data_IF_238604900858
#
_entry.id   IF_238604900858
#
_cell.length_a   1.000
_cell.length_b   1.000
_cell.length_c   1.000
_cell.angle_alpha   90.00
_cell.angle_beta   90.00
_cell.angle_gamma   90.00
#
_symmetry.space_group_name_H-M   'P 1'
#
loop_
_entity.id
_entity.type
_entity.pdbx_description
1 polymer ?
#
# COMPACT_ATOMS: atom_id res chain seq x y z
N UNK A 1 21.93 -15.04 13.99
CA UNK A 1 21.33 -14.19 13.70
C UNK A 1 20.32 -14.52 12.76
N UNK A 2 18.98 -14.74 12.99
CA UNK A 2 18.07 -14.25 12.19
C UNK A 2 17.89 -12.60 11.13
N UNK A 3 18.02 -12.67 10.20
CA UNK A 3 17.91 -11.31 9.51
C UNK A 3 16.27 -10.75 9.79
N UNK A 4 16.42 -9.59 10.37
CA UNK A 4 15.18 -9.39 10.28
C UNK A 4 14.02 -8.36 9.07
N UNK A 5 13.37 -8.67 8.85
CA UNK A 5 12.80 -7.69 7.69
C UNK A 5 11.11 -7.19 8.37
N UNK A 6 10.77 -6.34 7.95
CA UNK A 6 9.51 -5.61 7.98
C UNK A 6 8.71 -5.58 6.85
N UNK A 7 8.00 -6.65 6.44
CA UNK A 7 6.64 -6.30 4.95
C UNK A 7 5.84 -5.40 5.07
N UNK A 8 5.54 -4.51 4.28
CA UNK A 8 4.27 -4.05 4.24
C UNK A 8 3.44 -4.32 3.28
N UNK A 9 2.41 -4.69 4.32
CA UNK A 9 0.94 -5.27 4.01
C UNK A 9 -0.19 -4.61 3.56
N UNK A 10 -0.48 -4.74 2.18
CA UNK A 10 -2.00 -3.99 1.80
C UNK A 10 -3.05 -5.04 1.73
N UNK A 11 -3.22 -5.90 2.31
CA UNK A 11 -3.79 -6.86 2.22
C UNK A 11 -4.02 -7.27 0.65
N UNK A 12 -3.09 -7.08 -0.26
CA UNK A 12 -3.41 -7.82 -1.15
C UNK A 12 -2.78 -8.62 -2.03
N UNK A 13 -3.17 -9.53 -2.85
CA UNK A 13 -1.99 -10.24 -3.25
C UNK A 13 -0.23 -9.98 -3.57
N UNK A 14 -0.01 -8.99 -3.87
CA UNK A 14 1.62 -8.91 -4.21
C UNK A 14 2.27 -8.78 -2.45
N UNK A 15 1.92 -8.45 -1.81
CA UNK A 15 2.30 -7.92 -0.28
C UNK A 15 2.46 -9.29 0.33
N UNK A 16 1.14 -10.21 -0.12
CA UNK A 16 1.72 -11.31 0.78
C UNK A 16 2.53 -12.52 0.07
N UNK A 17 3.32 -12.07 -1.36
CA UNK A 17 3.66 -13.03 -1.89
C UNK A 17 5.07 -12.60 -1.49
N UNK A 18 5.32 -11.13 -1.47
CA UNK A 18 6.23 -10.62 -0.56
C UNK A 18 6.61 -11.25 0.46
N UNK A 19 5.51 -11.29 1.36
CA UNK A 19 6.42 -11.41 2.71
C UNK A 19 6.13 -13.03 2.93
N UNK A 20 5.50 -13.67 2.13
CA UNK A 20 6.03 -15.31 1.83
C UNK A 20 7.38 -15.31 1.59
N UNK A 21 7.92 -14.78 0.30
CA UNK A 21 9.30 -15.07 -0.19
C UNK A 21 10.53 -15.07 0.79
N UNK A 22 10.14 -13.73 1.32
CA UNK A 22 11.21 -13.64 2.34
C UNK A 22 10.95 -14.08 3.54
N UNK A 23 9.86 -14.76 3.83
CA UNK A 23 9.57 -16.07 5.07
C UNK A 23 10.31 -16.90 4.76
N UNK A 24 10.17 -17.32 3.41
CA UNK A 24 11.60 -18.90 2.53
C UNK A 24 12.32 -18.51 2.83
N UNK A 25 12.92 -17.34 2.51
CA UNK A 25 14.61 -16.85 2.06
C UNK A 25 15.05 -16.89 3.61
N UNK A 26 14.18 -17.27 4.62
CA UNK A 26 14.88 -17.54 5.85
C UNK A 26 14.74 -16.11 7.03
N UNK A 27 14.13 -15.24 6.35
CA UNK A 27 13.98 -13.96 7.31
C UNK A 27 13.26 -14.15 8.53
N UNK A 28 13.55 -13.83 9.48
CA UNK A 28 12.21 -13.19 10.82
C UNK A 28 11.48 -12.38 10.11
N UNK A 29 10.34 -12.27 9.49
CA UNK A 29 9.52 -11.57 8.94
C UNK A 29 8.08 -10.98 9.96
N UNK A 30 8.42 -9.45 9.85
CA UNK A 30 7.05 -9.37 10.47
C UNK A 30 6.25 -8.51 9.69
N UNK A 31 5.14 -8.51 9.55
CA UNK A 31 4.21 -7.58 9.06
C UNK A 31 3.90 -6.06 9.42
N UNK A 32 3.59 -5.00 8.62
CA UNK A 32 3.16 -4.23 9.06
C UNK A 32 1.90 -3.69 8.12
N UNK A 33 0.88 -3.16 8.39
CA UNK A 33 0.03 -2.02 7.75
C UNK A 33 -0.11 -0.54 8.49
N UNK A 34 -0.46 0.38 7.49
CA UNK A 34 -0.48 1.40 7.70
C UNK A 34 -1.86 1.78 7.45
N UNK A 35 -2.55 2.64 8.44
CA UNK A 35 -4.14 2.78 8.76
C UNK A 35 -4.35 3.69 8.26
N UNK A 36 -4.63 4.02 7.06
CA UNK A 36 -4.67 5.84 6.31
C UNK A 36 -6.21 6.36 6.04
N UNK A 37 -6.65 5.24 6.23
CA UNK A 37 -8.73 6.10 5.64
C UNK A 37 -9.54 5.03 7.43
N UNK A 38 -10.71 5.74 7.52
CA UNK A 38 -11.63 5.00 8.42
C UNK A 38 -12.13 3.81 7.69
N UNK A 39 -11.77 2.79 7.93
CA UNK A 39 -12.72 1.68 8.08
C UNK A 39 -14.48 1.70 8.26
N UNK A 40 -15.28 1.60 6.59
CA UNK A 40 -16.90 1.11 7.49
C UNK A 40 -16.21 0.07 8.22
N UNK A 41 -17.56 0.25 9.35
CA UNK A 41 -17.80 -0.67 10.21
C UNK A 41 -17.06 -2.30 10.12
N UNK A 42 -16.32 -2.39 10.95
CA UNK A 42 -15.54 -3.53 10.92
C UNK A 42 -16.03 -5.27 10.86
N UNK A 43 -16.95 -5.23 11.72
CA UNK A 43 -18.15 -6.40 11.87
C UNK A 43 -18.55 -7.16 10.80
N UNK A 44 -18.85 -6.17 9.96
CA UNK A 44 -18.84 -7.57 8.46
C UNK A 44 -18.06 -7.90 7.45
N UNK A 45 -16.48 -7.46 7.61
CA UNK A 45 -15.81 -7.87 7.05
C UNK A 45 -14.53 -8.83 7.64
N UNK A 46 -14.60 -9.15 8.50
CA UNK A 46 -14.07 -10.82 9.60
C UNK A 46 -14.12 -12.25 8.35
N UNK A 47 -13.77 -12.89 7.68
CA UNK A 47 -14.01 -14.01 7.08
C UNK A 47 -15.21 -14.98 7.50
N UNK A 48 -15.40 -15.26 9.16
CA UNK A 48 -16.09 -15.61 9.78
C UNK A 48 -17.43 -15.49 10.69
N UNK A 49 -17.78 -13.76 9.96
CA UNK A 49 -18.78 -13.23 10.57
C UNK A 49 -20.44 -13.98 9.82
N UNK A 50 -21.15 -13.98 10.42
CA UNK A 50 -22.74 -14.34 10.37
C UNK A 50 -23.11 -13.51 8.50
N UNK A 51 -22.83 -12.55 8.79
CA UNK A 51 -22.52 -11.42 7.99
C UNK A 51 -22.13 -10.88 6.59
N UNK A 52 -20.82 -12.17 6.76
CA UNK A 52 -19.35 -11.73 6.03
C UNK A 52 -19.47 -11.58 4.34
N UNK A 53 -19.80 -10.04 3.97
CA UNK A 53 -20.24 -10.28 2.52
C UNK A 53 -19.38 -10.60 1.17
N UNK A 54 -19.75 -11.06 0.73
CA UNK A 54 -18.39 -11.98 -0.59
C UNK A 54 -17.11 -10.96 -0.68
N UNK A 55 -15.89 -11.67 -1.26
CA UNK A 55 -15.18 -10.75 -0.92
C UNK A 55 -14.41 -9.56 -1.71
N UNK A 56 -15.24 -9.78 -2.76
CA UNK A 56 -15.31 -8.61 -3.95
C UNK A 56 -16.38 -7.61 -3.37
N UNK A 57 -17.32 -7.59 -2.93
CA UNK A 57 -17.88 -7.04 -2.32
C UNK A 57 -17.53 -5.83 -1.23
N UNK A 58 -16.69 -6.55 -0.86
CA UNK A 58 -15.90 -5.55 0.41
C UNK A 58 -14.89 -4.34 0.56
N UNK A 59 -16.00 -3.53 0.32
CA UNK A 59 -14.65 -2.19 -0.34
C UNK A 59 -13.75 -1.92 1.08
N UNK A 60 -12.63 -1.38 0.73
CA UNK A 60 -12.03 -0.74 1.48
C UNK A 60 -11.46 -1.87 2.75
N UNK A 61 -11.72 -3.01 3.27
CA UNK A 61 -11.60 -3.51 4.70
C UNK A 61 -9.85 -4.35 4.45
N UNK A 62 -9.12 -3.10 4.43
CA UNK A 62 -7.60 -3.82 4.34
C UNK A 62 -7.20 -4.32 5.83
N UNK A 63 -7.48 -3.66 6.67
CA UNK A 63 -7.18 -4.40 8.44
C UNK A 63 -7.48 -5.93 8.41
N UNK A 64 -9.17 -6.22 8.37
CA UNK A 64 -9.13 -7.68 8.49
C UNK A 64 -8.01 -8.47 7.56
N UNK A 65 -8.11 -8.35 6.39
CA UNK A 65 -7.51 -9.35 5.72
C UNK A 65 -5.93 -9.28 6.03
N UNK A 66 -5.28 -8.14 6.09
CA UNK A 66 -3.91 -7.82 6.66
C UNK A 66 -3.65 -9.32 7.94
N UNK A 67 -4.89 -8.85 8.60
CA UNK A 67 -4.69 -10.24 9.90
C UNK A 67 -4.94 -11.57 9.59
N UNK A 68 -5.62 -11.59 8.40
CA UNK A 68 -5.69 -12.84 8.07
C UNK A 68 -4.61 -13.41 7.57
N UNK A 69 -3.90 -13.10 6.65
CA UNK A 69 -2.98 -13.03 5.85
C UNK A 69 -1.71 -13.53 6.65
N UNK A 70 -1.50 -12.34 7.80
CA UNK A 70 -0.54 -12.56 8.66
C UNK A 70 -0.52 -13.86 9.94
N UNK A 71 -1.80 -13.86 10.13
CA UNK A 71 -1.95 -14.87 11.62
C UNK A 71 -2.20 -16.43 10.59
N UNK A 72 -2.78 -16.23 9.99
CA UNK A 72 -3.53 -17.34 9.61
C UNK A 72 -3.30 -18.45 8.22
N UNK A 73 -2.37 -17.71 7.56
CA UNK A 73 -1.53 -17.99 6.19
C UNK A 73 -0.32 -18.00 6.38
N UNK A 74 0.07 -16.98 6.28
CA UNK A 74 1.80 -16.72 6.62
C UNK A 74 2.17 -16.98 8.03
N UNK A 75 1.71 -16.98 9.07
CA UNK A 75 2.16 -17.08 10.71
C UNK A 75 3.21 -16.39 10.83
N UNK A 76 3.39 -15.28 10.62
CA UNK A 76 3.73 -14.15 11.08
C UNK A 76 3.05 -12.99 12.04
N UNK A 77 3.90 -12.12 12.96
CA UNK A 77 3.66 -10.91 13.60
C UNK A 77 2.91 -10.13 12.76
N UNK A 78 2.21 -9.06 12.78
CA UNK A 78 2.02 -8.39 12.19
C UNK A 78 1.65 -6.77 13.46
N UNK A 79 1.92 -5.66 12.77
CA UNK A 79 1.90 -4.65 13.79
C UNK A 79 1.28 -3.46 12.57
N UNK A 80 0.26 -2.71 13.53
CA UNK A 80 -0.89 -1.75 12.52
C UNK A 80 -0.02 -0.27 13.48
N UNK A 81 -0.26 0.90 12.43
CA UNK A 81 -0.36 2.18 12.61
C UNK A 81 -1.02 3.24 12.15
N UNK A 82 -1.25 4.04 12.55
CA UNK A 82 -2.54 4.50 12.39
C UNK A 82 -1.95 5.98 11.81
N UNK A 83 -2.12 6.50 10.62
CA UNK A 83 -1.72 7.39 10.24
C UNK A 83 -2.83 8.34 9.27
N UNK A 84 -3.90 8.21 9.57
CA UNK A 84 -5.13 8.37 9.09
C UNK A 84 -4.98 10.15 8.96
N UNK A 85 -4.49 11.16 10.45
CA UNK A 85 -4.41 11.88 10.06
C UNK A 85 -3.40 13.09 9.82
N UNK A 86 -2.42 11.91 9.10
CA UNK A 86 -0.97 12.46 8.81
C UNK A 86 -1.57 12.33 6.94
N UNK A 87 -2.01 11.35 6.74
CA UNK A 87 -2.93 11.16 5.27
C UNK A 87 -3.18 12.19 5.10
N UNK A 88 -4.15 12.70 5.20
CA UNK A 88 -5.47 13.67 5.36
C UNK A 88 -4.25 14.97 4.75
N UNK A 89 -3.57 15.55 6.28
CA UNK A 89 -2.97 16.76 6.16
C UNK A 89 -2.37 16.54 5.22
N UNK A 90 -1.02 15.66 4.71
CA UNK A 90 -0.07 15.50 4.11
C UNK A 90 -0.59 15.19 2.24
N UNK A 91 -1.46 14.04 2.33
CA UNK A 91 -1.59 13.91 0.90
C UNK A 91 -3.05 14.58 0.63
N UNK A 92 -4.29 14.41 1.30
CA UNK A 92 -5.81 14.61 0.56
C UNK A 92 -5.90 16.42 0.74
N UNK A 93 -5.14 17.42 1.78
CA UNK A 93 -5.81 18.37 1.68
C UNK A 93 -4.83 18.99 0.40
N UNK A 94 -3.41 18.62 0.42
CA UNK A 94 -2.93 19.04 -0.92
C UNK A 94 -3.73 18.96 -2.04
N UNK A 95 -3.82 17.55 -2.25
CA UNK A 95 -4.48 16.91 -3.41
C UNK A 95 -5.90 17.80 -4.00
N UNK A 96 -6.82 18.24 -2.87
CA UNK A 96 -7.74 18.67 -3.00
C UNK A 96 -7.87 20.10 -3.68
N UNK A 97 -6.45 20.81 -2.57
CA UNK A 97 -6.40 22.24 -3.15
C UNK A 97 -5.89 22.56 -4.51
N UNK A 98 -5.09 21.10 -4.19
CA UNK A 98 -4.70 21.58 -6.44
C UNK A 98 -5.79 20.92 -7.48
N UNK A 99 -6.18 19.90 -6.72
CA UNK A 99 -7.33 19.73 -7.90
C UNK A 99 -8.47 21.08 -7.75
N UNK A 100 -8.80 21.68 -7.19
CA UNK A 100 -10.11 22.76 -7.09
C UNK A 100 -9.35 24.06 -7.63
N UNK A 101 -7.59 23.78 -8.02
CA UNK A 101 -6.93 24.88 -9.32
C UNK A 101 -7.18 24.01 -10.07
N UNK A 102 -7.59 23.00 -10.71
CA UNK A 102 -7.92 22.79 -12.06
C UNK A 102 -6.42 21.85 -12.37
N UNK A 103 -6.12 21.41 -11.37
CA UNK A 103 -4.38 20.89 -11.57
C UNK A 103 -4.84 18.96 -11.72
N UNK A 104 -4.12 17.99 -12.11
CA UNK A 104 -4.36 17.05 -12.11
C UNK A 104 -3.36 16.30 -11.37
N UNK A 105 -3.38 16.23 -9.91
CA UNK A 105 -2.12 16.23 -9.27
C UNK A 105 -2.70 14.50 -8.88
N UNK A 106 -1.69 13.75 -8.67
CA UNK A 106 -0.92 12.47 -8.50
C UNK A 106 -1.12 12.22 -7.21
N UNK A 107 -2.18 12.08 -6.05
CA UNK A 107 -1.36 11.28 -4.51
C UNK A 107 -1.10 10.19 -4.63
N UNK A 108 -0.92 9.81 -4.96
CA UNK A 108 0.02 8.16 -4.87
C UNK A 108 1.65 8.52 -5.22
N UNK A 109 1.95 9.26 -5.71
CA UNK A 109 3.08 9.79 -5.42
C UNK A 109 3.68 10.54 -4.38
N UNK A 110 2.69 11.24 -3.66
CA UNK A 110 2.94 11.86 -2.68
C UNK A 110 2.82 10.94 -1.70
N UNK A 111 1.86 10.26 -1.53
CA UNK A 111 1.53 9.00 -0.42
C UNK A 111 2.43 8.20 -0.31
N UNK A 112 2.86 7.03 -1.55
CA UNK A 112 4.33 6.52 -0.85
C UNK A 112 5.35 6.97 -1.03
N UNK A 113 5.66 8.11 -1.04
CA UNK A 113 7.15 8.99 -0.89
C UNK A 113 7.02 9.68 0.09
N UNK A 114 5.90 9.86 0.90
CA UNK A 114 6.01 10.44 1.84
C UNK A 114 5.27 10.13 3.30
N UNK A 115 4.14 9.06 3.17
CA UNK A 115 4.01 8.71 4.50
C UNK A 115 3.98 7.38 4.15
N UNK A 116 4.09 6.61 3.10
CA UNK A 116 4.29 4.92 2.94
C UNK A 116 5.48 3.99 3.59
N UNK A 117 6.45 5.08 2.68
CA UNK A 117 8.16 4.20 2.72
C UNK A 117 8.49 4.56 4.17
N UNK A 118 8.34 6.35 4.04
CA UNK A 118 8.70 6.53 5.37
C UNK A 118 8.78 5.98 6.96
N UNK A 119 7.20 5.85 6.82
CA UNK A 119 6.16 5.35 7.99
C UNK A 119 6.71 4.35 8.27
N UNK A 120 7.04 2.97 7.33
CA UNK A 120 7.63 1.56 7.22
C UNK A 120 8.85 1.90 7.56
N UNK A 121 10.03 2.73 7.38
CA UNK A 121 11.05 2.90 7.27
C UNK A 121 11.36 3.16 9.05
N UNK A 122 10.37 4.31 9.48
CA UNK A 122 10.69 4.94 10.71
C UNK A 122 9.89 3.64 11.94
N UNK A 123 8.15 2.87 11.41
CA UNK A 123 8.43 1.65 11.91
C UNK A 123 9.48 0.54 12.37
N UNK A 124 9.97 0.20 11.19
CA UNK A 124 11.29 -0.61 11.45
C UNK A 124 12.51 -0.35 12.39
N UNK A 125 12.54 1.30 12.33
CA UNK A 125 13.67 1.86 13.03
C UNK A 125 13.02 1.95 14.57
N UNK A 126 11.34 1.52 15.11
CA UNK A 126 10.92 1.26 16.17
C UNK A 126 11.48 0.19 16.87
N UNK A 127 11.51 -0.56 16.03
CA UNK A 127 11.24 -2.47 15.87
C UNK A 127 12.94 -2.90 16.08
N UNK A 128 13.71 -1.56 15.56
CA UNK A 128 14.92 -2.05 15.67
C UNK A 128 15.61 -3.60 14.52
N UNK A 129 14.59 -3.08 13.71
CA UNK A 129 14.26 -4.09 11.81
C UNK A 129 15.28 -3.04 10.76
N UNK A 130 16.32 -3.74 10.50
CA UNK A 130 17.05 -3.09 9.33
C UNK A 130 16.48 -2.82 8.03
N UNK A 131 15.63 -4.02 7.38
CA UNK A 131 14.84 -3.77 6.12
C UNK A 131 13.73 -3.43 6.37
N UNK A 132 13.31 -3.43 5.34
CA UNK A 132 11.87 -2.96 4.81
C UNK A 132 11.20 -3.55 3.32
N UNK A 133 10.40 -4.58 3.46
CA UNK A 133 10.18 -5.10 2.02
C UNK A 133 8.66 -4.64 1.72
N UNK A 134 8.36 -4.47 0.25
CA UNK A 134 7.47 -4.50 -0.15
C UNK A 134 6.53 -5.04 -1.87
N UNK A 135 5.44 -4.58 -1.53
CA UNK A 135 4.81 -5.56 -2.76
C UNK A 135 5.38 -4.97 -4.42
N UNK A 136 5.69 -3.77 -4.51
CA UNK A 136 6.11 -2.78 -5.63
C UNK A 136 7.32 -4.24 -6.67
N UNK A 137 6.65 -3.78 -7.64
CA UNK A 137 8.02 -4.42 -8.87
C UNK A 137 8.93 -3.24 -9.21
N UNK A 138 9.94 -3.22 -8.27
CA UNK A 138 11.05 -2.59 -8.21
C UNK A 138 12.01 -3.14 -8.48
N UNK A 139 13.85 -2.52 -8.85
CA UNK A 139 14.68 -3.23 -8.40
C UNK A 139 15.35 -1.60 -7.90
N UNK A 140 16.40 -2.57 -6.90
CA UNK A 140 17.23 -1.39 -6.55
C UNK A 140 18.69 -1.79 -7.11
N UNK A 141 19.07 -1.08 -7.51
CA UNK A 141 20.62 -0.66 -8.36
C UNK A 141 21.50 0.23 -7.59
N UNK A 142 22.73 -0.45 -7.53
CA UNK A 142 23.93 0.45 -6.83
C UNK A 142 24.75 0.73 -7.71
N UNK A 143 24.97 2.17 -7.32
CA UNK A 143 26.20 2.61 -8.87
C UNK A 143 27.55 2.73 -8.08
N UNK A 144 28.01 2.55 -8.49
CA UNK A 144 29.92 2.35 -8.22
C UNK A 144 30.33 3.88 -8.23
N UNK A 145 29.94 4.12 -9.31
CA UNK A 145 30.45 5.87 -9.44
C UNK A 145 29.94 6.68 -8.59
N UNK A 146 28.56 6.29 -8.08
CA UNK A 146 28.28 7.88 -7.32
C UNK A 146 28.06 7.62 -5.39
N UNK A 147 28.22 5.60 -5.75
CA UNK A 147 28.41 5.79 -3.99
C UNK A 147 26.57 5.07 -3.96
N UNK A 148 26.06 5.31 -4.71
CA UNK A 148 24.20 5.53 -4.74
C UNK A 148 23.49 4.59 -4.81
N UNK A 149 22.23 4.23 -3.98
CA UNK A 149 21.47 3.50 -4.92
C UNK A 149 20.14 4.09 -5.21
N UNK A 150 19.75 3.56 -6.68
CA UNK A 150 18.95 3.92 -7.43
C UNK A 150 17.57 2.59 -7.41
N UNK A 151 16.54 3.37 -7.55
CA UNK A 151 15.59 2.62 -8.30
C UNK A 151 15.04 2.31 -9.76
N UNK A 152 15.11 0.61 -10.24
CA UNK A 152 14.72 0.46 -11.95
C UNK A 152 13.47 -0.40 -11.85
N UNK A 153 12.84 0.03 -13.28
CA UNK A 153 11.74 -1.02 -13.19
C UNK A 153 12.11 -2.50 -13.17
N UNK A 154 11.55 -3.32 -12.78
CA UNK A 154 11.20 -4.26 -12.01
C UNK A 154 11.17 -5.41 -13.16
N UNK A 155 11.04 -6.48 -13.49
CA UNK A 155 11.08 -7.43 -14.83
C UNK A 155 9.91 -7.88 -15.32
N UNK A 156 8.97 -7.07 -14.70
CA UNK A 156 7.15 -7.31 -15.59
C UNK A 156 7.40 -6.23 -16.11
N UNK A 157 6.94 -6.28 -17.37
CA UNK A 157 6.72 -5.26 -18.58
C UNK A 157 5.48 -4.60 -18.21
N UNK A 158 4.52 -4.95 -17.65
CA UNK A 158 2.93 -4.80 -17.21
C UNK A 158 2.79 -3.98 -16.45
N UNK A 159 3.95 -3.96 -15.41
CA UNK A 159 3.67 -3.18 -14.16
C UNK A 159 4.01 -1.35 -14.45
N UNK A 160 3.51 -0.58 -13.39
CA UNK A 160 3.63 0.88 -13.42
C UNK A 160 4.78 1.17 -13.22
N UNK A 161 5.14 2.66 -13.52
CA UNK A 161 6.54 3.40 -13.91
C UNK A 161 6.75 3.70 -12.10
N UNK A 162 8.33 3.50 -11.94
CA UNK A 162 8.45 3.49 -10.66
C UNK A 162 8.74 5.10 -10.19
N UNK A 163 8.00 6.08 -10.65
CA UNK A 163 8.22 7.13 -10.81
C UNK A 163 7.55 7.29 -9.08
N UNK A 164 7.10 6.55 -9.01
CA UNK A 164 6.27 6.72 -7.34
C UNK A 164 7.73 6.84 -6.26
N UNK A 165 9.04 5.88 -6.77
CA UNK A 165 9.92 6.33 -5.66
C UNK A 165 10.88 7.45 -6.35
N UNK A 166 10.81 7.90 -7.22
CA UNK A 166 11.86 9.75 -7.66
C UNK A 166 12.01 10.43 -6.20
N UNK A 167 11.25 10.39 -5.35
CA UNK A 167 12.04 11.35 -4.36
C UNK A 167 12.17 10.66 -2.95
N UNK A 168 12.64 8.91 -2.95
CA UNK A 168 13.44 8.94 -2.05
C UNK A 168 15.38 9.16 -1.77
N UNK A 169 15.46 8.81 -1.04
CA UNK A 169 16.94 9.22 -0.69
C UNK A 169 17.61 7.86 -0.99
N UNK A 170 19.02 7.81 -1.30
CA UNK A 170 19.95 6.69 -1.14
C UNK A 170 19.58 6.11 -0.06
N UNK A 171 19.97 6.51 1.01
CA UNK A 171 19.92 5.82 2.49
C UNK A 171 18.59 5.11 2.84
N UNK A 172 17.55 5.70 1.78
CA UNK A 172 16.23 5.21 1.92
C UNK A 172 16.17 3.46 1.39
N UNK A 173 16.36 3.73 -0.04
CA UNK A 173 16.18 2.73 -0.70
C UNK A 173 17.59 1.39 -0.19
N UNK A 174 18.29 2.10 0.03
CA UNK A 174 19.32 0.91 1.13
C UNK A 174 18.76 -0.07 1.64
N UNK A 175 17.85 0.49 2.72
CA UNK A 175 17.23 -0.57 3.45
C UNK A 175 16.11 -1.22 2.87
N UNK A 176 15.34 -0.72 1.50
CA UNK A 176 13.76 -1.49 0.80
C UNK A 176 14.73 -2.53 0.06
N UNK A 177 14.04 -3.49 0.31
CA UNK A 177 13.91 -4.98 -0.40
C UNK A 177 12.36 -5.15 -1.58
N UNK A 178 12.59 -5.53 -2.45
CA UNK A 178 11.67 -5.81 -3.49
C UNK A 178 11.58 -7.31 -3.95
N UNK A 179 10.35 -8.15 -3.30
CA UNK A 179 10.73 -9.22 -3.53
C UNK A 179 10.18 -10.25 -4.97
N UNK A 180 9.47 -9.46 -5.45
CA UNK A 180 8.78 -9.00 -6.89
C UNK A 180 9.38 -8.61 -7.63
N UNK A 181 10.77 -7.93 -7.61
CA UNK A 181 11.48 -7.67 -8.62
C UNK A 181 11.73 -8.32 -9.92
N UNK A 182 12.24 -9.81 -10.14
CA UNK A 182 12.31 -10.55 -11.08
C UNK A 182 11.14 -11.56 -11.06
N UNK A 183 9.84 -10.87 -10.77
CA UNK A 183 8.51 -11.81 -11.19
C UNK A 183 7.46 -11.28 -11.88
N UNK A 184 6.90 -12.12 -12.88
CA UNK A 184 5.79 -11.37 -13.45
C UNK A 184 4.53 -11.34 -12.81
N UNK A 185 3.61 -10.59 -12.87
CA UNK A 185 2.32 -10.78 -12.13
C UNK A 185 1.54 -11.75 -12.42
N UNK A 186 1.76 -12.57 -13.68
CA UNK A 186 1.23 -13.98 -13.42
C UNK A 186 1.97 -15.18 -12.60
N UNK A 187 3.03 -14.78 -12.60
CA UNK A 187 3.63 -16.11 -11.90
C UNK A 187 3.49 -15.56 -10.23
N UNK A 188 3.37 -14.14 -9.84
CA UNK A 188 3.00 -13.93 -8.43
C UNK A 188 1.43 -14.45 -8.18
N UNK A 189 0.42 -13.98 -8.84
CA UNK A 189 -0.95 -14.55 -9.12
C UNK A 189 -0.67 -16.23 -8.87
N UNK A 190 0.24 -16.87 -9.70
CA UNK A 190 0.57 -18.41 -9.43
C UNK A 190 0.80 -18.99 -8.16
N UNK A 191 1.58 -18.00 -7.38
CA UNK A 191 2.24 -18.49 -6.06
C UNK A 191 1.12 -18.31 -5.13
N UNK A 192 0.68 -17.43 -5.52
CA UNK A 192 -0.37 -17.13 -4.51
C UNK A 192 -1.65 -17.92 -4.73
N UNK A 193 -1.61 -18.57 -6.19
CA UNK A 193 -2.98 -19.44 -5.80
C UNK A 193 -2.50 -20.76 -5.26
N UNK A 194 -0.95 -21.28 -5.52
CA UNK A 194 -0.39 -22.39 -4.72
C UNK A 194 -0.49 -22.44 -3.40
N UNK A 195 -0.75 -21.51 -2.79
CA UNK A 195 -0.13 -20.93 -1.05
C UNK A 195 -1.71 -20.62 -0.58
N UNK A 196 -2.97 -20.52 -1.54
CA UNK A 196 -4.41 -20.48 -1.17
C UNK A 196 -4.19 -19.05 0.04
N UNK A 197 -3.80 -17.90 -1.09
CA UNK A 197 -3.93 -16.92 -0.30
C UNK A 197 -5.51 -16.12 -0.19
N UNK A 198 -6.14 -16.48 -1.36
CA UNK A 198 -7.25 -16.48 -1.52
C UNK A 198 -8.49 -17.35 -1.83
N UNK A 199 -9.37 -17.93 -1.41
CA UNK A 199 -10.62 -18.18 -1.69
C UNK A 199 -10.75 -18.06 -3.30
N UNK A 200 -11.01 -16.73 -3.52
CA UNK A 200 -11.52 -16.24 -4.80
C UNK A 200 -10.33 -15.39 -5.58
N UNK A 201 -9.04 -15.93 -6.06
CA UNK A 201 -7.95 -15.31 -7.14
C UNK A 201 -8.40 -15.47 -8.11
N UNK A 202 -9.88 -15.40 -8.67
CA UNK A 202 -10.14 -15.72 -10.40
C UNK A 202 -10.59 -13.96 -10.72
N UNK A 203 -11.08 -13.43 -9.56
CA UNK A 203 -11.91 -12.09 -9.78
C UNK A 203 -11.54 -10.77 -9.49
N UNK A 204 -10.63 -10.96 -8.54
CA UNK A 204 -10.19 -10.02 -7.88
C UNK A 204 -10.13 -9.09 -8.27
N UNK A 205 -10.40 -7.52 -8.24
CA UNK A 205 -9.96 -6.46 -9.09
C UNK A 205 -8.74 -6.39 -9.39
N UNK A 206 -8.10 -5.92 -10.35
CA UNK A 206 -6.73 -5.41 -10.71
C UNK A 206 -6.91 -4.26 -9.99
N UNK A 207 -6.30 -4.05 -8.58
CA UNK A 207 -5.76 -3.74 -7.87
C UNK A 207 -4.09 -2.43 -8.32
N UNK A 208 -3.98 -2.59 -9.76
CA UNK A 208 -2.88 -1.69 -9.87
C UNK A 208 -3.16 -0.12 -9.21
N UNK A 209 -2.60 -0.43 -8.56
CA UNK A 209 -2.09 1.38 -7.75
C UNK A 209 -3.29 1.36 -6.89
N UNK A 210 -4.52 1.34 -7.19
CA UNK A 210 -5.63 1.27 -6.96
C UNK A 210 -5.66 0.84 -5.15
N UNK A 211 -4.97 1.80 -4.49
CA UNK A 211 -5.14 2.20 -2.94
C UNK A 211 -6.16 3.49 -2.56
N UNK A 212 -6.63 3.78 -4.11
CA UNK A 212 -7.65 4.89 -4.37
C UNK A 212 -9.34 3.90 -5.15
N UNK A 213 -9.77 3.27 -4.65
CA UNK A 213 -10.94 2.97 -5.43
C UNK A 213 -11.65 4.45 -4.63
N UNK A 214 -11.88 5.44 -5.78
CA UNK A 214 -12.29 6.48 -6.27
C UNK A 214 -13.78 6.12 -6.31
N UNK A 215 -14.21 5.34 -5.00
CA UNK A 215 -15.93 4.84 -5.33
C UNK A 215 -16.09 4.79 -3.59
N UNK A 216 -15.88 5.78 -2.95
CA UNK A 216 -16.33 6.64 -1.76
C UNK A 216 -16.91 7.37 -1.72
N UNK A 217 -18.09 7.58 -1.44
CA UNK A 217 -19.63 7.92 -1.25
C UNK A 217 -19.52 9.71 -0.61
N UNK A 218 -18.06 9.29 0.14
CA UNK A 218 -17.61 10.54 1.08
C UNK A 218 -16.40 11.62 0.61
N UNK A 219 -16.19 11.02 -0.79
CA UNK A 219 -15.36 12.13 -1.30
C UNK A 219 -16.59 13.33 -2.40
N UNK A 220 -17.39 12.53 -2.58
CA UNK A 220 -18.76 13.68 -3.35
C UNK A 220 -19.71 14.58 -2.06
N UNK A 221 -19.53 14.27 -0.45
CA UNK A 221 -19.66 14.79 0.26
C UNK A 221 -18.97 15.92 0.57
N UNK A 222 -17.47 15.73 0.51
CA UNK A 222 -16.44 16.52 1.07
C UNK A 222 -15.99 17.22 0.19
N UNK A 223 -16.35 17.61 -1.90
CA UNK A 223 -16.26 17.79 -2.31
C UNK A 223 -17.52 18.82 -2.45
N UNK A 224 -18.42 18.00 -1.86
CA UNK A 224 -19.88 18.92 -2.28
C UNK A 224 -19.68 20.07 -1.11
N UNK A 225 -19.92 19.75 -0.42
CA UNK A 225 -19.84 20.73 0.87
C UNK A 225 -19.41 22.00 0.83
N UNK A 226 -17.86 22.05 0.21
CA UNK A 226 -17.20 22.92 -0.15
C UNK A 226 -17.29 23.80 -1.41
N UNK A 227 -17.89 22.91 -2.73
CA UNK A 227 -18.03 23.51 -3.82
C UNK A 227 -19.46 24.43 -3.55
N UNK A 228 -20.02 24.03 -2.95
CA UNK A 228 -20.94 24.85 -2.39
C UNK A 228 -20.79 26.31 -1.70
N UNK A 229 -19.89 26.00 -0.27
CA UNK A 229 -18.93 26.99 -0.16
C UNK A 229 -18.50 28.11 -0.89
N UNK A 230 -18.00 27.62 -1.72
CA UNK A 230 -17.20 28.08 -2.87
C UNK A 230 -18.31 29.03 -3.67
N UNK A 231 -19.10 28.50 -4.51
CA UNK A 231 -20.68 28.93 -4.92
C UNK A 231 -20.87 29.74 -4.15
N UNK A 232 -21.17 29.88 -2.78
CA UNK A 232 -21.74 31.14 -2.15
C UNK A 232 -20.58 32.09 -2.26
N UNK A 233 -19.28 31.99 -1.78
CA UNK A 233 -18.28 33.43 -2.02
C UNK A 233 -18.63 34.24 -3.27
N UNK A 234 -18.72 33.03 -4.49
CA UNK A 234 -18.85 33.53 -5.52
C UNK A 234 -20.06 34.52 -6.45
N UNK A 235 -21.30 34.48 -5.37
CA UNK A 235 -22.45 34.56 -5.34
C UNK A 235 -23.27 33.95 -6.83
N UNK A 236 -22.79 33.00 -7.13
CA UNK A 236 -23.38 32.18 -7.85
C UNK A 236 -24.44 31.27 -7.81
N UNK A 237 -25.08 30.98 -6.65
CA UNK A 237 -26.33 30.58 -5.92
C UNK A 237 -27.44 31.39 -6.52
N UNK A 238 -28.58 31.33 -7.59
CA UNK A 238 -29.79 32.13 -6.63
C UNK A 238 -30.98 30.79 -7.02
#
# INVERSE_FOLDING_TARGET
MNKRVLVGMSGGVDSAVSALIMKQSGYDVTGAIIEIWDSEDSSECHPSSENARPWSERGCCHVPMVRYLCEEVLEIPFVMVDRRDDFRKKVMDPFRDEYLKALTPNPCVTCNARVKIHELIALADSLGIEMVATGHYARKVYSPVTGQYHVAKGRDPGEGPVLFFGSLKSEEIARLVWPLSDLTKEEVRKLARDCRFFPSCENGPKTWEALFCLRDKNLEVLFLEKMDSFLEMKGERG
#
